data_IF_088139171465
#
_entry.id   IF_088139171465
#
_cell.length_a   1.000
_cell.length_b   1.000
_cell.length_c   1.000
_cell.angle_alpha   90.00
_cell.angle_beta   90.00
_cell.angle_gamma   90.00
#
_symmetry.space_group_name_H-M   'P 1'
#
loop_
_entity.id
_entity.type
_entity.pdbx_description
1 polymer ?
#
# COMPACT_ATOMS: atom_id res chain seq x y z
N UNK A 1 -0.69 -1.64 -0.65
CA UNK A 1 0.19 -0.88 -1.70
C UNK A 1 0.39 0.22 -1.40
N UNK A 2 1.79 1.22 -1.27
CA UNK A 2 1.05 2.94 -1.38
C UNK A 2 0.42 3.29 -2.52
N UNK A 3 -0.29 4.09 -2.34
CA UNK A 3 -1.18 4.96 -3.74
C UNK A 3 -0.18 5.56 -4.25
N UNK A 4 0.51 5.62 -5.21
CA UNK A 4 1.30 6.63 -6.03
C UNK A 4 -0.06 7.82 -5.63
N UNK A 5 0.66 8.80 -4.66
CA UNK A 5 0.05 10.32 -4.54
C UNK A 5 0.17 10.84 -5.85
N UNK A 6 -1.54 11.71 -5.80
CA UNK A 6 -1.47 12.31 -7.38
C UNK A 6 -0.48 13.26 -7.97
N UNK A 7 -0.03 13.84 -7.05
CA UNK A 7 1.73 14.39 -6.94
C UNK A 7 2.66 13.72 -7.51
N UNK A 8 3.02 12.10 -7.43
CA UNK A 8 4.41 11.32 -8.10
C UNK A 8 3.72 11.33 -9.46
N UNK A 9 2.19 10.62 -9.51
CA UNK A 9 1.95 11.11 -11.07
C UNK A 9 1.72 12.17 -11.41
N UNK A 10 1.52 13.63 -11.27
CA UNK A 10 1.91 14.68 -11.98
C UNK A 10 2.95 14.72 -12.47
N UNK A 11 3.71 14.50 -11.27
CA UNK A 11 5.49 15.06 -11.77
C UNK A 11 5.70 13.70 -13.23
N UNK A 12 5.44 12.51 -12.53
CA UNK A 12 5.78 12.00 -14.15
C UNK A 12 5.23 12.72 -15.47
N UNK A 13 3.70 12.76 -15.36
CA UNK A 13 3.42 13.28 -16.72
C UNK A 13 4.26 14.59 -17.23
N UNK A 14 4.50 15.41 -16.52
CA UNK A 14 5.00 16.77 -16.51
C UNK A 14 6.93 16.27 -16.78
N UNK A 15 7.25 15.69 -16.55
CA UNK A 15 8.72 14.80 -16.90
C UNK A 15 8.59 14.27 -18.36
N UNK A 16 7.52 13.77 -18.74
CA UNK A 16 7.19 12.98 -19.96
C UNK A 16 7.03 14.22 -21.09
N UNK A 17 6.13 15.23 -20.91
CA UNK A 17 6.18 16.35 -21.20
C UNK A 17 7.21 17.42 -21.47
N UNK A 18 8.30 17.49 -20.64
CA UNK A 18 9.22 17.87 -21.07
C UNK A 18 10.27 17.08 -21.60
N UNK A 19 10.59 16.15 -21.53
CA UNK A 19 11.27 15.04 -22.78
C UNK A 19 10.72 15.46 -24.01
N UNK A 20 9.67 15.61 -24.51
CA UNK A 20 9.06 15.99 -25.78
C UNK A 20 9.32 17.00 -25.99
N UNK A 21 9.04 18.26 -25.45
CA UNK A 21 9.68 19.19 -25.68
C UNK A 21 10.98 19.43 -26.08
N UNK A 22 11.94 18.72 -24.95
CA UNK A 22 13.37 18.85 -25.39
C UNK A 22 13.81 18.34 -26.80
N UNK A 23 12.92 16.75 -27.17
CA UNK A 23 12.98 16.09 -28.25
C UNK A 23 12.66 17.02 -29.65
N UNK A 24 11.49 17.54 -29.50
CA UNK A 24 11.75 18.74 -30.64
C UNK A 24 12.64 20.27 -30.58
N UNK A 25 13.11 20.06 -29.98
CA UNK A 25 14.03 21.30 -29.84
C UNK A 25 15.31 20.93 -30.50
N UNK A 26 15.86 19.64 -30.16
CA UNK A 26 16.68 18.51 -30.62
C UNK A 26 16.55 18.20 -32.16
N UNK A 27 15.56 18.17 -32.89
CA UNK A 27 14.81 17.91 -34.25
C UNK A 27 14.93 19.33 -35.01
N UNK A 28 14.87 20.24 -34.13
CA UNK A 28 14.88 21.63 -34.89
C UNK A 28 16.26 22.05 -35.05
N UNK A 29 17.19 21.90 -33.80
CA UNK A 29 18.59 22.29 -34.08
C UNK A 29 19.69 21.25 -34.75
N UNK A 30 19.01 20.10 -34.88
CA UNK A 30 20.19 19.08 -36.04
C UNK A 30 19.00 18.62 -37.27
N UNK A 31 19.39 19.30 -38.56
CA UNK A 31 18.66 18.78 -39.83
C UNK A 31 18.84 17.10 -40.03
N UNK A 32 17.36 16.64 -39.46
CA UNK A 32 16.53 15.71 -40.36
C UNK A 32 17.70 14.30 -41.06
N UNK A 33 18.87 14.14 -40.69
CA UNK A 33 19.96 12.80 -41.44
C UNK A 33 20.07 11.77 -40.63
N UNK A 34 19.58 11.47 -39.54
CA UNK A 34 20.70 10.59 -38.33
C UNK A 34 19.71 10.19 -37.46
N UNK A 35 18.37 9.86 -37.19
CA UNK A 35 17.75 9.30 -36.01
C UNK A 35 17.07 7.86 -37.39
N UNK A 36 17.67 7.64 -37.92
CA UNK A 36 17.13 6.22 -37.90
C UNK A 36 18.43 4.96 -37.83
N UNK A 37 18.75 4.84 -36.65
CA UNK A 37 19.36 3.78 -36.56
C UNK A 37 19.03 3.84 -34.59
N UNK A 38 18.00 3.06 -34.67
CA UNK A 38 17.81 1.97 -33.78
C UNK A 38 18.27 2.24 -31.83
N UNK A 39 17.04 2.64 -31.38
CA UNK A 39 16.32 2.17 -30.22
C UNK A 39 14.78 2.47 -29.91
N UNK A 40 14.38 1.40 -29.38
CA UNK A 40 12.91 0.92 -29.14
C UNK A 40 12.33 2.37 -28.73
N UNK A 41 11.20 3.15 -29.26
CA UNK A 41 10.31 4.01 -28.86
C UNK A 41 9.44 2.97 -28.37
N UNK A 42 8.28 2.96 -27.48
CA UNK A 42 7.05 2.58 -27.29
C UNK A 42 6.32 3.17 -28.60
N UNK A 43 5.73 1.53 -29.19
CA UNK A 43 4.87 1.78 -30.28
C UNK A 43 3.73 2.95 -30.62
N UNK A 44 3.64 3.55 -29.25
CA UNK A 44 2.88 4.17 -29.13
C UNK A 44 3.23 5.92 -29.08
N UNK A 45 4.46 5.89 -29.16
CA UNK A 45 5.20 7.48 -29.99
C UNK A 45 5.44 7.09 -31.26
N UNK A 46 5.64 6.38 -31.69
CA UNK A 46 5.56 6.37 -33.32
C UNK A 46 4.55 6.24 -33.70
N UNK A 47 3.42 5.95 -33.45
CA UNK A 47 2.07 5.74 -33.88
C UNK A 47 1.53 7.12 -33.84
N UNK A 48 1.85 8.39 -32.67
CA UNK A 48 1.45 10.01 -32.44
C UNK A 48 2.80 10.18 -33.47
N UNK A 49 4.11 10.37 -33.84
CA UNK A 49 4.66 10.95 -34.89
C UNK A 49 3.72 10.43 -36.15
N UNK A 50 3.57 9.17 -36.70
CA UNK A 50 3.26 8.55 -38.05
C UNK A 50 1.75 9.13 -38.07
N UNK A 51 0.79 9.39 -37.39
CA UNK A 51 -0.27 10.03 -37.25
C UNK A 51 -0.03 11.12 -37.86
N UNK A 52 1.17 12.36 -37.10
CA UNK A 52 1.39 13.91 -36.81
C UNK A 52 2.07 13.88 -38.66
N UNK A 53 2.37 12.67 -38.82
CA UNK A 53 2.92 12.54 -40.65
C UNK A 53 1.93 12.71 -41.61
N UNK A 54 1.00 12.13 -41.55
CA UNK A 54 -0.57 11.70 -42.25
C UNK A 54 -1.24 12.53 -42.42
N UNK A 55 -1.03 14.11 -41.66
CA UNK A 55 -2.20 14.68 -42.21
C UNK A 55 -1.31 15.95 -42.13
N UNK A 56 -1.90 16.25 -43.89
CA UNK A 56 -1.15 17.63 -44.18
C UNK A 56 -1.66 18.88 -43.83
N UNK A 57 -2.48 18.44 -43.16
CA UNK A 57 -2.76 20.14 -42.30
C UNK A 57 -4.01 19.85 -41.06
N UNK A 58 -3.85 19.26 -40.00
CA UNK A 58 -4.39 19.41 -38.83
C UNK A 58 -4.60 20.46 -38.12
N UNK A 59 -5.93 21.03 -38.45
CA UNK A 59 -6.68 22.03 -37.73
C UNK A 59 -5.90 22.12 -36.16
N UNK A 60 -5.38 23.30 -35.97
CA UNK A 60 -4.65 23.39 -34.38
C UNK A 60 -5.66 22.52 -33.57
N UNK A 61 -6.85 22.94 -33.66
CA UNK A 61 -8.24 22.33 -32.66
C UNK A 61 -8.76 21.58 -32.44
N UNK A 62 -8.31 20.32 -33.42
CA UNK A 62 -8.42 19.16 -33.57
C UNK A 62 -7.29 18.41 -32.43
N UNK A 63 -6.07 18.74 -32.69
CA UNK A 63 -4.88 18.75 -32.00
C UNK A 63 -5.06 18.83 -30.00
N UNK A 64 -5.44 20.18 -30.01
CA UNK A 64 -5.51 21.01 -29.11
C UNK A 64 -6.75 20.13 -28.25
N UNK A 65 -7.78 19.78 -28.98
CA UNK A 65 -8.85 18.82 -28.41
C UNK A 65 -8.27 17.64 -27.91
N UNK A 66 -7.98 17.09 -28.32
CA UNK A 66 -7.37 15.12 -28.41
C UNK A 66 -6.68 15.88 -27.09
N UNK A 67 -5.27 16.52 -26.96
CA UNK A 67 -4.43 17.14 -25.80
C UNK A 67 -5.49 16.97 -24.81
N UNK A 68 -6.40 18.13 -25.19
CA UNK A 68 -7.25 18.82 -23.79
C UNK A 68 -8.40 17.36 -23.11
N UNK A 69 -8.57 16.56 -24.36
CA UNK A 69 -9.47 15.34 -23.80
C UNK A 69 -8.75 14.24 -23.15
N UNK A 70 -7.48 14.22 -23.69
CA UNK A 70 -6.39 13.41 -22.42
C UNK A 70 -6.00 13.74 -21.42
N UNK A 71 -6.33 15.11 -21.15
CA UNK A 71 -5.74 16.10 -20.01
C UNK A 71 -6.86 15.82 -19.08
N UNK A 72 -8.14 16.31 -19.60
CA UNK A 72 -9.24 15.88 -18.80
C UNK A 72 -9.63 14.64 -18.74
N UNK A 73 -9.36 13.34 -18.79
CA UNK A 73 -9.79 12.11 -18.79
C UNK A 73 -8.39 11.44 -17.57
N UNK A 74 -7.47 12.31 -17.77
CA UNK A 74 -6.57 12.77 -16.69
C UNK A 74 -6.97 12.87 -15.17
N UNK A 75 -8.01 12.16 -14.54
CA UNK A 75 -8.99 12.45 -13.45
C UNK A 75 -8.19 13.24 -12.27
N UNK A 76 -8.65 14.83 -12.16
CA UNK A 76 -8.69 14.86 -10.69
C UNK A 76 -8.19 15.72 -9.96
N UNK A 77 -8.77 17.00 -9.74
CA UNK A 77 -9.01 17.89 -8.62
C UNK A 77 -8.24 18.61 -7.96
N UNK A 78 -7.40 19.37 -8.86
CA UNK A 78 -6.48 20.61 -8.39
C UNK A 78 -6.53 21.93 -9.51
N UNK A 79 -7.73 22.17 -9.72
CA UNK A 79 -7.98 23.51 -10.43
C UNK A 79 -7.37 24.86 -10.50
N UNK A 80 -7.12 24.98 -9.36
CA UNK A 80 -6.81 26.79 -9.10
C UNK A 80 -5.37 27.14 -9.14
N UNK A 81 -4.71 26.33 -9.17
CA UNK A 81 -3.29 26.61 -9.50
C UNK A 81 -2.87 26.39 -10.80
N UNK A 82 -2.96 24.98 -11.17
CA UNK A 82 -2.90 24.95 -12.74
C UNK A 82 -3.43 26.12 -13.70
N UNK A 83 -4.35 26.78 -13.57
CA UNK A 83 -4.67 27.32 -14.93
C UNK A 83 -4.00 28.85 -14.95
N UNK A 84 -3.11 29.25 -13.84
CA UNK A 84 -2.11 30.60 -14.21
C UNK A 84 -0.81 30.59 -14.58
N UNK A 85 -0.39 28.69 -14.92
CA UNK A 85 0.47 28.26 -15.85
C UNK A 85 -0.08 27.87 -17.04
N UNK A 86 -1.13 27.19 -17.49
CA UNK A 86 -1.92 26.36 -18.25
C UNK A 86 -1.79 27.89 -19.40
N UNK A 87 -2.48 29.21 -18.96
CA UNK A 87 -2.21 30.45 -19.88
C UNK A 87 -0.69 30.64 -20.60
N UNK A 88 0.26 30.89 -19.77
CA UNK A 88 1.50 30.86 -20.08
C UNK A 88 1.97 29.46 -21.20
N UNK A 89 1.72 28.72 -21.20
CA UNK A 89 1.75 27.25 -21.58
C UNK A 89 1.01 27.49 -23.18
N UNK A 90 -0.14 28.47 -22.96
CA UNK A 90 -1.29 28.25 -23.94
C UNK A 90 -0.59 29.34 -24.77
N UNK A 91 0.08 30.49 -24.02
CA UNK A 91 0.58 31.51 -25.15
C UNK A 91 2.08 31.71 -25.92
N UNK A 92 2.59 30.46 -25.01
CA UNK A 92 3.94 30.17 -25.77
C UNK A 92 3.89 29.64 -26.95
N UNK A 93 4.08 30.32 -28.10
CA UNK A 93 4.32 29.97 -29.44
C UNK A 93 5.77 29.56 -29.56
N UNK A 94 6.61 29.15 -28.79
CA UNK A 94 7.58 28.64 -29.06
C UNK A 94 8.23 27.39 -28.43
N UNK A 95 8.79 26.79 -28.73
CA UNK A 95 8.57 25.28 -27.66
C UNK A 95 10.15 25.02 -26.88
N UNK A 96 11.28 26.53 -26.61
CA UNK A 96 11.50 27.38 -25.44
C UNK A 96 11.41 27.37 -24.81
N UNK A 97 10.17 27.89 -24.92
CA UNK A 97 9.70 28.97 -23.63
C UNK A 97 8.14 27.80 -22.56
N UNK A 98 8.17 27.55 -23.80
CA UNK A 98 6.92 25.99 -23.49
C UNK A 98 7.82 25.20 -22.49
N UNK A 99 9.09 24.33 -22.67
CA UNK A 99 9.71 23.84 -21.90
C UNK A 99 10.54 24.04 -20.24
N UNK A 100 11.02 25.91 -20.99
CA UNK A 100 10.54 26.58 -19.28
C UNK A 100 9.62 26.75 -18.43
N UNK A 101 8.36 27.04 -19.17
CA UNK A 101 7.25 26.91 -17.97
C UNK A 101 7.29 25.09 -17.45
N UNK A 102 7.49 24.30 -18.54
CA UNK A 102 7.33 22.55 -17.85
C UNK A 102 8.21 23.05 -16.84
N UNK A 103 9.70 23.26 -16.82
CA UNK A 103 10.88 22.83 -15.83
C UNK A 103 10.06 24.25 -14.17
N UNK A 104 9.67 24.96 -14.64
CA UNK A 104 9.38 26.32 -13.85
C UNK A 104 7.90 25.13 -12.77
N UNK A 105 7.11 24.51 -13.37
CA UNK A 105 6.07 23.99 -12.79
C UNK A 105 6.59 22.54 -12.17
N UNK A 106 7.61 21.68 -12.71
CA UNK A 106 8.11 20.38 -12.15
C UNK A 106 8.75 21.32 -10.94
N UNK A 107 9.19 22.15 -10.80
CA UNK A 107 10.37 22.76 -9.94
C UNK A 107 9.10 23.00 -8.90
N UNK A 108 8.46 23.94 -9.36
CA UNK A 108 7.26 24.30 -8.03
C UNK A 108 6.53 23.20 -7.58
N UNK A 109 6.16 22.01 -8.01
CA UNK A 109 5.30 20.81 -7.60
C UNK A 109 6.69 20.38 -6.64
N UNK A 110 7.62 20.00 -6.80
CA UNK A 110 8.78 19.22 -6.44
C UNK A 110 9.22 20.20 -5.21
N UNK A 111 8.51 21.41 -5.05
CA UNK A 111 9.09 22.25 -3.61
C UNK A 111 7.90 22.29 -2.65
N UNK A 112 7.09 22.13 -3.25
CA UNK A 112 5.59 21.91 -2.32
C UNK A 112 5.37 20.28 -2.34
N UNK A 113 5.01 20.70 -0.74
CA UNK A 113 4.85 19.35 -0.08
C UNK A 113 3.26 19.12 -0.63
N UNK A 114 2.07 19.59 -0.63
CA UNK A 114 0.76 19.14 -1.28
C UNK A 114 0.27 20.30 -2.39
N UNK A 115 -0.50 19.65 -2.98
CA UNK A 115 -0.70 20.35 -4.76
C UNK A 115 -2.03 21.40 -4.03
N UNK A 116 -2.57 21.45 -3.12
CA UNK A 116 -3.93 22.37 -2.67
C UNK A 116 -3.28 22.75 -1.07
N UNK A 117 -3.44 23.93 -0.89
CA UNK A 117 -3.58 24.84 0.78
C UNK A 117 -4.49 23.35 1.85
N UNK A 118 -3.94 23.37 2.88
CA UNK A 118 -4.73 22.46 3.70
C UNK A 118 -5.20 23.62 4.89
N UNK A 119 -6.37 23.11 4.82
CA UNK A 119 -7.46 24.46 6.24
C UNK A 119 -7.58 23.54 7.39
N UNK A 120 -6.74 24.00 8.26
CA UNK A 120 -6.69 23.06 9.77
C UNK A 120 -8.01 22.85 10.18
N UNK A 121 -8.33 21.69 10.28
CA UNK A 121 -9.89 21.59 11.47
C UNK A 121 -9.82 21.64 12.55
N UNK A 122 -10.49 21.93 13.23
CA UNK A 122 -10.84 22.14 14.43
C UNK A 122 -10.78 20.81 14.83
N UNK A 123 -10.06 20.56 16.36
CA UNK A 123 -10.16 19.35 17.10
C UNK A 123 -11.14 19.32 18.10
N UNK A 124 -11.77 18.47 18.22
CA UNK A 124 -12.38 18.14 19.28
C UNK A 124 -11.85 17.79 20.98
N UNK A 125 -10.79 17.42 20.57
CA UNK A 125 -10.37 17.11 21.83
C UNK A 125 -8.51 17.07 21.56
N UNK A 126 -7.42 16.59 22.04
CA UNK A 126 -6.21 16.97 22.13
C UNK A 126 -6.09 15.07 21.66
N UNK A 127 -4.88 14.63 21.21
CA UNK A 127 -4.35 13.29 21.62
C UNK A 127 -4.85 12.74 22.44
N UNK A 128 -4.25 13.05 23.49
CA UNK A 128 -3.69 12.27 24.71
C UNK A 128 -5.02 11.85 25.61
N UNK A 129 -6.00 13.51 25.38
CA UNK A 129 -7.27 13.00 25.98
C UNK A 129 -7.88 12.05 25.30
N UNK A 130 -8.02 11.65 23.64
CA UNK A 130 -8.49 10.96 23.42
C UNK A 130 -8.20 9.55 23.31
N UNK A 131 -6.99 9.42 23.48
CA UNK A 131 -6.55 8.10 24.37
C UNK A 131 -6.67 7.86 25.43
N UNK A 132 -6.99 8.89 26.15
CA UNK A 132 -7.66 8.34 27.69
C UNK A 132 -8.75 8.34 27.93
N UNK A 133 -9.65 8.66 27.07
CA UNK A 133 -11.24 8.54 27.14
C UNK A 133 -11.10 6.89 26.22
N UNK A 134 -10.75 6.25 25.47
CA UNK A 134 -11.06 4.86 25.19
C UNK A 134 -9.57 4.11 25.52
N UNK A 135 -8.58 4.53 26.75
CA UNK A 135 -8.16 3.31 27.45
C UNK A 135 -8.49 3.53 28.98
N UNK A 136 -8.93 4.23 29.20
CA UNK A 136 -10.18 4.64 30.65
C UNK A 136 -11.93 4.04 30.79
N UNK A 137 -11.60 3.10 29.36
CA UNK A 137 -12.96 2.84 29.12
C UNK A 137 -13.25 1.83 29.61
N UNK A 138 -14.70 0.99 29.78
CA UNK A 138 -14.38 -0.66 30.21
C UNK A 138 -13.83 -1.43 29.14
N UNK A 139 -13.57 -2.30 29.31
CA UNK A 139 -12.57 -3.84 28.60
C UNK A 139 -13.33 -3.79 27.27
N UNK A 140 -14.90 -3.89 27.39
CA UNK A 140 -15.81 -4.25 26.18
C UNK A 140 -15.61 -3.17 25.33
N UNK A 141 -15.46 -1.83 25.70
CA UNK A 141 -15.27 -0.81 24.79
C UNK A 141 -14.17 -0.95 24.06
N UNK A 142 -12.86 -0.89 24.90
CA UNK A 142 -11.03 -1.10 24.55
C UNK A 142 -10.82 -2.12 23.71
N UNK A 143 -11.87 -3.41 23.79
CA UNK A 143 -11.60 -4.31 22.87
C UNK A 143 -12.28 -4.41 21.82
N UNK A 144 -13.64 -3.31 21.34
CA UNK A 144 -13.73 -3.03 20.47
C UNK A 144 -13.06 -2.28 19.31
N UNK A 145 -12.26 -1.30 19.71
CA UNK A 145 -11.37 -0.31 19.36
C UNK A 145 -10.24 -1.14 18.76
N UNK A 146 -9.25 -1.95 20.26
CA UNK A 146 -8.43 -2.39 19.80
C UNK A 146 -8.13 -4.05 19.47
N UNK A 147 -9.51 -4.68 19.66
CA UNK A 147 -9.21 -5.62 19.55
C UNK A 147 -8.47 -7.21 19.95
N UNK A 148 -8.24 -6.68 20.85
CA UNK A 148 -7.38 -7.06 21.81
C UNK A 148 -7.98 -6.92 23.45
N UNK A 149 -7.38 -7.60 24.77
CA UNK A 149 -7.60 -7.77 26.32
C UNK A 149 -6.06 -6.34 25.94
N UNK A 150 -6.81 -5.09 27.31
CA UNK A 150 -5.88 -3.80 27.11
C UNK A 150 -4.26 -4.54 27.61
N UNK A 151 -4.13 -5.65 28.92
CA UNK A 151 -2.68 -6.36 28.89
C UNK A 151 -1.82 -6.62 27.17
N UNK A 152 -2.50 -7.28 26.52
CA UNK A 152 -2.39 -8.00 25.29
C UNK A 152 -1.46 -6.62 24.74
N UNK A 153 -2.45 -5.54 24.45
CA UNK A 153 -2.23 -4.32 23.65
C UNK A 153 -1.17 -3.50 24.21
N UNK A 154 -0.72 -3.66 25.67
CA UNK A 154 0.54 -2.97 26.24
C UNK A 154 1.47 -3.80 26.11
N UNK A 155 1.07 -5.22 26.10
CA UNK A 155 2.50 -6.34 25.85
C UNK A 155 2.86 -6.37 24.33
N UNK A 156 1.89 -6.04 23.48
CA UNK A 156 2.63 -5.92 22.32
C UNK A 156 3.24 -4.21 21.91
N UNK A 157 2.57 -3.22 22.29
CA UNK A 157 3.03 -1.79 22.27
C UNK A 157 4.78 -1.92 22.83
N UNK A 158 4.95 -2.89 23.99
CA UNK A 158 6.09 -2.81 24.66
C UNK A 158 7.41 -3.74 24.12
N UNK A 159 6.56 -4.19 23.11
CA UNK A 159 7.60 -5.17 21.97
C UNK A 159 7.81 -4.23 20.56
N UNK A 160 6.73 -3.13 20.72
CA UNK A 160 7.18 -2.39 19.19
C UNK A 160 7.58 -1.09 18.99
N UNK A 161 7.20 -0.16 20.74
CA UNK A 161 7.62 1.08 21.23
C UNK A 161 8.80 1.60 20.28
N UNK A 162 10.22 0.72 20.39
CA UNK A 162 11.09 1.42 19.92
C UNK A 162 11.56 0.86 19.13
N UNK A 163 10.38 0.82 18.03
CA UNK A 163 11.43 0.45 16.35
C UNK A 163 11.10 2.45 15.87
N UNK A 164 12.38 1.93 14.99
CA UNK A 164 12.99 3.14 14.44
C UNK A 164 12.00 3.83 13.17
N UNK A 165 11.04 3.03 13.14
CA UNK A 165 9.88 3.16 11.91
C UNK A 165 8.55 4.37 13.23
N UNK A 166 9.02 4.35 14.34
CA UNK A 166 8.44 5.64 15.18
C UNK A 166 8.93 6.38 15.33
N UNK A 167 10.50 6.58 14.78
CA UNK A 167 11.37 8.01 14.87
C UNK A 167 11.22 8.92 13.64
N UNK A 168 11.37 9.97 13.32
CA UNK A 168 11.41 10.94 12.64
C UNK A 168 12.79 11.65 13.01
N UNK A 169 13.69 12.48 11.87
CA UNK A 169 14.56 13.06 11.75
C UNK A 169 13.75 14.17 11.13
N UNK A 170 12.53 14.75 12.14
CA UNK A 170 11.63 15.96 11.62
C UNK A 170 11.13 16.72 12.95
N UNK A 171 11.34 18.31 12.82
CA UNK A 171 10.79 19.15 14.09
C UNK A 171 9.84 19.06 14.08
N UNK A 172 8.56 18.08 13.46
CA UNK A 172 7.56 17.44 14.39
C UNK A 172 8.30 15.96 14.36
N UNK A 173 7.44 15.98 16.21
CA UNK A 173 7.45 14.34 16.44
C UNK A 173 5.99 13.58 15.60
N UNK A 174 6.41 12.59 15.99
CA UNK A 174 5.63 11.57 15.00
C UNK A 174 4.54 11.40 16.49
N UNK A 175 3.40 11.21 16.63
CA UNK A 175 1.82 10.88 17.39
C UNK A 175 2.63 9.79 17.82
N UNK A 176 2.23 9.59 19.88
CA UNK A 176 2.75 8.53 20.48
C UNK A 176 2.62 6.90 19.72
N UNK A 177 3.19 6.38 20.37
CA UNK A 177 3.57 4.69 19.48
C UNK A 177 1.59 4.51 20.11
N UNK A 178 1.79 4.05 21.47
CA UNK A 178 0.31 3.53 21.75
C UNK A 178 -1.15 4.37 21.01
N UNK A 179 -0.95 5.44 20.49
CA UNK A 179 -2.04 6.20 19.55
C UNK A 179 -2.10 5.80 18.77
N UNK A 180 -0.94 5.57 18.04
CA UNK A 180 -0.56 4.67 16.50
C UNK A 180 -1.15 3.32 16.86
N UNK A 181 -1.23 2.21 17.23
CA UNK A 181 -0.89 1.36 17.17
C UNK A 181 -2.83 0.90 17.72
N UNK A 182 -3.44 1.71 18.59
CA UNK A 182 -4.80 1.68 19.15
C UNK A 182 -5.20 2.27 17.55
N UNK A 183 -5.07 3.18 17.20
CA UNK A 183 -6.00 3.78 15.62
C UNK A 183 -5.41 2.50 14.48
N UNK A 184 -4.14 1.88 14.39
CA UNK A 184 -4.09 0.34 13.66
C UNK A 184 -4.94 -0.85 13.48
N UNK A 185 -5.01 -1.02 14.65
CA UNK A 185 -5.87 -2.29 15.22
C UNK A 185 -7.26 -1.58 15.11
N UNK A 186 -7.61 -0.86 15.43
CA UNK A 186 -8.84 0.08 15.03
C UNK A 186 -9.78 -0.20 13.68
N UNK A 187 -8.25 0.33 12.85
CA UNK A 187 -8.39 0.36 11.06
C UNK A 187 -8.52 -0.88 10.76
N UNK A 188 -7.90 -2.18 10.96
CA UNK A 188 -7.73 -3.58 10.83
C UNK A 188 -9.30 -4.41 11.45
N UNK A 189 -9.35 -3.86 12.64
CA UNK A 189 -10.75 -4.74 13.19
C UNK A 189 -11.75 -4.50 12.48
N UNK A 190 -12.20 -2.84 12.12
CA UNK A 190 -13.70 -2.62 11.61
C UNK A 190 -13.84 -3.18 9.95
N UNK A 191 -15.29 -3.20 10.03
CA UNK A 191 -15.17 -3.82 8.74
C UNK A 191 -16.30 -2.84 7.57
N UNK A 192 -16.51 -2.69 6.61
CA UNK A 192 -17.63 -1.94 6.05
C UNK A 192 -17.72 -0.53 6.19
N UNK A 193 -18.44 0.20 5.82
CA UNK A 193 -18.46 1.99 6.44
C UNK A 193 -17.49 1.82 7.72
N UNK A 194 -18.00 1.58 8.60
CA UNK A 194 -17.76 1.90 10.23
C UNK A 194 -15.74 1.65 10.18
N UNK A 195 -15.59 1.29 9.31
CA UNK A 195 -13.29 0.81 9.13
C UNK A 195 -13.13 1.85 8.29
N UNK A 196 -13.48 2.56 7.14
CA UNK A 196 -12.96 3.43 6.07
C UNK A 196 -12.73 4.76 7.12
N UNK A 197 -11.66 4.86 6.14
CA UNK A 197 -10.72 6.38 6.77
C UNK A 197 -11.64 7.67 7.24
N UNK A 198 -12.31 7.54 6.51
CA UNK A 198 -13.69 9.06 6.45
C UNK A 198 -14.40 8.97 7.69
N UNK A 199 -14.86 7.53 8.71
CA UNK A 199 -15.48 7.48 9.72
C UNK A 199 -14.42 7.47 10.78
N UNK A 200 -13.08 6.87 10.83
CA UNK A 200 -11.80 6.65 11.76
C UNK A 200 -11.23 7.99 11.69
N UNK A 201 -11.28 8.65 10.88
CA UNK A 201 -11.31 10.22 11.06
C UNK A 201 -11.63 11.08 11.83
N UNK A 202 -12.89 11.32 11.84
CA UNK A 202 -13.98 11.43 12.40
C UNK A 202 -14.01 11.51 14.35
N UNK A 203 -13.74 9.65 14.12
CA UNK A 203 -13.79 9.33 15.68
C UNK A 203 -12.68 9.56 16.82
N UNK A 204 -11.23 9.38 15.40
CA UNK A 204 -10.05 9.45 15.99
C UNK A 204 -9.48 10.96 16.18
N UNK A 205 -10.22 11.95 15.68
CA UNK A 205 -9.78 13.66 15.52
C UNK A 205 -8.70 13.59 14.93
N UNK A 206 -8.23 12.53 13.77
CA UNK A 206 -7.27 12.79 12.83
C UNK A 206 -7.46 12.86 11.78
N UNK A 207 -6.18 12.88 10.54
CA UNK A 207 -6.05 12.86 8.90
C UNK A 207 -6.30 11.49 8.81
N UNK A 208 -7.15 11.07 7.68
CA UNK A 208 -7.44 10.24 6.90
C UNK A 208 -5.82 9.39 6.44
N UNK A 209 -4.59 10.91 5.89
CA UNK A 209 -3.44 10.23 5.47
C UNK A 209 -2.86 9.56 7.17
N UNK A 210 -2.91 10.14 8.43
CA UNK A 210 -2.65 9.37 9.35
C UNK A 210 -2.93 8.45 9.73
N UNK A 211 -4.34 7.66 9.46
CA UNK A 211 -4.65 6.14 9.47
C UNK A 211 -4.25 5.50 9.05
N UNK A 212 -3.79 5.91 7.76
CA UNK A 212 -2.75 4.77 6.74
C UNK A 212 -1.78 5.13 7.17
N UNK A 213 -0.85 5.98 7.84
CA UNK A 213 0.81 6.01 7.76
C UNK A 213 0.65 5.60 9.44
N UNK A 214 -0.18 5.20 9.83
CA UNK A 214 -0.07 4.67 11.58
C UNK A 214 0.00 3.20 11.44
N UNK A 215 -1.43 3.04 10.47
CA UNK A 215 -1.44 1.40 10.32
C UNK A 215 0.01 1.01 9.53
N UNK A 216 0.27 1.29 8.59
CA UNK A 216 1.54 0.81 7.33
C UNK A 216 2.45 1.13 8.48
N UNK A 217 2.86 1.60 9.77
CA UNK A 217 4.32 1.66 10.48
C UNK A 217 4.36 0.75 11.59
N UNK A 218 2.91 0.12 12.01
CA UNK A 218 2.60 -0.97 13.00
C UNK A 218 2.62 -2.13 12.37
N UNK A 219 2.35 -2.18 10.78
CA UNK A 219 2.30 -3.59 10.47
C UNK A 219 3.53 -3.62 10.27
N UNK A 220 4.34 -2.84 9.97
CA UNK A 220 5.79 -2.99 9.82
C UNK A 220 6.82 -3.42 11.32
N UNK A 221 5.98 -2.78 11.75
CA UNK A 221 6.97 -3.05 13.18
C UNK A 221 6.48 -4.55 13.71
N UNK A 222 4.96 -4.80 13.43
CA UNK A 222 4.77 -6.09 13.59
C UNK A 222 5.46 -7.00 13.12
N UNK A 223 5.45 -6.94 11.94
CA UNK A 223 5.89 -7.75 10.93
C UNK A 223 7.56 -8.16 11.25
N UNK A 224 8.35 -6.87 11.49
CA UNK A 224 9.44 -7.26 12.02
C UNK A 224 9.39 -8.23 13.30
N UNK A 225 8.56 -8.16 13.84
CA UNK A 225 9.01 -9.45 14.89
C UNK A 225 8.47 -10.71 14.59
N UNK A 226 8.13 -10.85 13.41
CA UNK A 226 7.65 -12.58 12.77
C UNK A 226 8.94 -13.46 12.74
N UNK A 227 10.38 -13.17 12.77
CA UNK A 227 11.31 -14.32 12.77
C UNK A 227 11.56 -14.68 14.10
N UNK A 228 10.82 -13.63 14.99
CA UNK A 228 11.06 -14.35 17.04
C UNK A 228 10.17 -15.23 17.31
N UNK A 229 8.83 -15.05 16.83
CA UNK A 229 7.58 -15.30 17.33
C UNK A 229 6.98 -16.39 16.39
N UNK A 230 6.98 -16.43 15.28
CA UNK A 230 6.68 -17.39 14.14
C UNK A 230 7.76 -18.37 14.10
N UNK A 231 8.19 -19.25 14.55
CA UNK A 231 9.53 -19.80 14.36
C UNK A 231 9.29 -21.53 14.63
N UNK A 232 9.60 -22.45 14.20
CA UNK A 232 9.58 -23.99 14.41
C UNK A 232 10.22 -23.82 15.54
N UNK A 233 10.04 -25.21 16.28
CA UNK A 233 9.79 -25.29 18.01
C UNK A 233 11.52 -26.31 17.86
N UNK A 234 12.15 -26.17 18.93
CA UNK A 234 13.11 -26.51 19.10
C UNK A 234 13.04 -27.93 19.33
N UNK A 235 13.89 -28.51 19.95
CA UNK A 235 14.22 -29.78 20.40
C UNK A 235 13.36 -29.38 21.68
N UNK A 236 14.27 -28.54 22.61
CA UNK A 236 13.83 -28.17 24.17
C UNK A 236 12.21 -27.60 24.02
N UNK A 237 12.19 -27.17 23.08
CA UNK A 237 10.43 -26.51 22.75
C UNK A 237 9.46 -27.67 22.62
N UNK A 238 10.02 -28.80 21.90
CA UNK A 238 9.17 -30.31 22.10
C UNK A 238 9.32 -30.94 23.00
N UNK A 239 10.24 -31.19 23.63
CA UNK A 239 10.09 -31.83 24.94
C UNK A 239 9.20 -31.28 26.43
N UNK A 240 9.03 -30.08 25.96
CA UNK A 240 8.54 -29.65 26.91
C UNK A 240 6.71 -29.23 26.47
N UNK A 241 6.50 -30.03 25.17
CA UNK A 241 4.92 -29.90 24.47
C UNK A 241 4.57 -31.47 24.80
N UNK A 242 5.88 -32.49 25.32
CA UNK A 242 5.20 -34.04 25.92
C UNK A 242 5.01 -33.95 27.19
N UNK A 243 5.57 -33.17 28.03
CA UNK A 243 5.49 -33.52 29.36
C UNK A 243 3.50 -33.07 29.50
N UNK A 244 2.93 -32.82 28.80
CA UNK A 244 1.46 -32.59 29.22
C UNK A 244 0.67 -33.07 28.87
N UNK A 245 0.28 -34.52 28.86
CA UNK A 245 -0.40 -35.69 27.67
C UNK A 245 -1.78 -35.65 28.86
N UNK A 246 -2.85 -35.43 28.32
CA UNK A 246 -3.95 -35.97 28.84
C UNK A 246 -3.59 -36.43 27.01
N UNK A 247 -4.10 -37.94 26.75
CA UNK A 247 -4.31 -39.27 25.91
C UNK A 247 -4.69 -38.02 24.63
N UNK A 248 -4.50 -37.73 23.61
CA UNK A 248 -4.73 -37.71 22.24
C UNK A 248 -4.48 -38.15 21.01
N UNK A 249 -5.34 -38.18 20.04
CA UNK A 249 -5.43 -39.49 18.89
C UNK A 249 -3.76 -39.14 17.91
N UNK A 250 -2.92 -38.10 18.62
CA UNK A 250 -1.66 -37.53 17.64
C UNK A 250 -0.49 -37.38 18.82
N UNK A 251 -0.32 -38.76 19.04
CA UNK A 251 1.21 -38.65 19.26
C UNK A 251 2.41 -38.30 18.55
N UNK A 252 3.16 -37.01 19.76
CA UNK A 252 4.25 -36.58 18.27
C UNK A 252 4.32 -35.12 17.83
N UNK A 253 2.28 -34.77 17.80
CA UNK A 253 2.73 -34.21 16.85
C UNK A 253 3.07 -32.36 17.13
N UNK A 254 3.62 -31.93 16.50
CA UNK A 254 4.32 -30.52 16.98
C UNK A 254 3.14 -29.69 16.57
N UNK A 255 2.13 -29.99 15.86
CA UNK A 255 1.25 -28.57 15.73
C UNK A 255 0.24 -29.49 14.48
N UNK A 256 -1.12 -28.82 14.47
CA UNK A 256 -1.74 -28.73 13.73
C UNK A 256 -2.05 -27.83 12.43
N UNK A 257 -2.06 -28.74 10.98
CA UNK A 257 -1.93 -27.66 9.97
C UNK A 257 -3.56 -27.36 8.99
N UNK A 258 -3.77 -26.08 8.98
CA UNK A 258 -5.01 -26.26 8.25
C UNK A 258 -4.75 -25.32 7.23
N UNK A 259 -5.81 -25.01 5.93
CA UNK A 259 -6.19 -24.08 5.27
C UNK A 259 -6.86 -22.89 6.03
N UNK A 260 -6.53 -21.46 5.78
CA UNK A 260 -7.59 -21.02 6.23
C UNK A 260 -7.56 -19.75 5.09
N UNK A 261 -8.60 -19.19 4.40
CA UNK A 261 -9.12 -18.65 3.68
C UNK A 261 -9.39 -16.87 4.38
N UNK A 262 -8.74 -16.14 3.68
CA UNK A 262 -9.21 -14.72 3.80
C UNK A 262 -9.71 -13.67 2.71
N UNK A 263 -11.39 -13.53 3.16
CA UNK A 263 -12.18 -12.67 2.07
C UNK A 263 -11.76 -11.62 1.84
N UNK A 264 -11.08 -11.22 0.76
CA UNK A 264 -11.35 -9.97 0.15
C UNK A 264 -12.56 -9.16 -0.07
N UNK A 265 -12.97 -7.70 0.04
CA UNK A 265 -14.04 -7.24 0.18
C UNK A 265 -14.14 -6.66 -1.52
N UNK A 266 -13.04 -6.43 -2.18
CA UNK A 266 -13.29 -6.17 -3.57
C UNK A 266 -12.57 -7.33 -4.47
N UNK A 267 -13.02 -7.61 -5.47
CA UNK A 267 -11.99 -8.18 -6.51
C UNK A 267 -10.79 -7.78 -6.79
N UNK A 268 -9.82 -8.22 -7.01
CA UNK A 268 -8.19 -7.85 -7.29
C UNK A 268 -8.72 -6.98 -8.72
N UNK A 269 -7.39 -6.47 -8.78
CA UNK A 269 -7.52 -5.95 -10.50
C UNK A 269 -6.73 -6.87 -11.34
N UNK A 270 -6.22 -7.53 -10.79
CA UNK A 270 -5.46 -8.28 -11.76
C UNK A 270 -5.72 -9.77 -11.33
N UNK A 271 -6.05 -10.66 -12.37
CA UNK A 271 -6.38 -12.29 -12.40
C UNK A 271 -7.48 -12.41 -11.39
N UNK A 272 -8.45 -11.74 -11.41
CA UNK A 272 -9.78 -11.67 -10.46
C UNK A 272 -9.80 -13.06 -10.42
N UNK A 273 -10.11 -14.03 -11.59
CA UNK A 273 -10.63 -15.04 -11.47
C UNK A 273 -10.02 -16.11 -10.64
N UNK A 274 -8.45 -16.12 -10.84
CA UNK A 274 -7.71 -16.80 -9.99
C UNK A 274 -7.83 -16.92 -8.87
N UNK A 275 -8.90 -15.57 -7.89
CA UNK A 275 -8.98 -15.46 -6.47
C UNK A 275 -10.83 -15.75 -6.53
N UNK A 276 -11.23 -16.36 -7.26
CA UNK A 276 -12.46 -16.87 -7.27
C UNK A 276 -12.72 -18.01 -6.88
N UNK A 277 -13.05 -18.14 -5.29
CA UNK A 277 -13.37 -19.55 -5.04
C UNK A 277 -14.62 -20.13 -5.01
N UNK A 278 -15.01 -21.50 -4.94
CA UNK A 278 -16.39 -22.44 -4.94
C UNK A 278 -17.18 -21.76 -3.92
N UNK A 279 -16.83 -21.32 -2.87
CA UNK A 279 -17.60 -20.32 -2.14
C UNK A 279 -18.20 -19.11 -2.22
N UNK A 280 -18.02 -18.86 -3.71
CA UNK A 280 -18.52 -17.67 -4.29
C UNK A 280 -18.19 -16.52 -3.52
N UNK A 281 -16.60 -16.28 -3.11
CA UNK A 281 -16.17 -15.36 -2.48
C UNK A 281 -14.95 -15.05 -3.69
N UNK A 282 -14.10 -13.86 -3.32
CA UNK A 282 -12.85 -13.34 -3.44
C UNK A 282 -11.96 -13.44 -2.53
N UNK A 283 -10.81 -14.38 -2.73
CA UNK A 283 -10.35 -14.90 -1.03
C UNK A 283 -8.64 -15.19 -1.45
N UNK A 284 -7.59 -14.90 -0.39
CA UNK A 284 -6.46 -15.36 -0.26
C UNK A 284 -6.54 -17.12 0.28
N UNK A 285 -5.71 -17.76 -0.27
CA UNK A 285 -5.54 -18.97 0.57
C UNK A 285 -4.33 -18.85 1.22
N UNK A 286 -4.37 -19.48 2.37
CA UNK A 286 -3.24 -19.60 3.32
C UNK A 286 -2.72 -20.81 4.25
N UNK A 287 -2.32 -21.10 4.40
CA UNK A 287 -1.61 -22.67 4.82
C UNK A 287 -1.27 -22.09 6.82
N UNK A 288 -1.55 -22.47 7.39
CA UNK A 288 -0.99 -21.99 9.21
C UNK A 288 -1.13 -23.57 9.43
N UNK A 289 0.30 -23.25 10.38
CA UNK A 289 0.45 -24.46 11.54
C UNK A 289 0.61 -23.90 12.76
N UNK A 290 -0.74 -24.63 13.92
CA UNK A 290 -0.52 -24.17 15.30
C UNK A 290 -0.01 -25.06 16.38
N UNK A 291 0.64 -25.06 16.80
CA UNK A 291 0.33 -25.34 18.42
C UNK A 291 -0.84 -25.83 19.12
N UNK A 292 -0.44 -26.80 20.11
CA UNK A 292 -1.85 -26.82 20.82
C UNK A 292 -2.51 -25.82 22.01
N UNK A 293 -1.38 -24.88 22.12
CA UNK A 293 -1.47 -23.68 22.51
C UNK A 293 -2.17 -22.26 21.81
N UNK A 294 -2.30 -22.97 20.39
CA UNK A 294 -2.78 -21.63 19.80
C UNK A 294 -1.87 -20.40 19.19
N UNK A 295 -0.37 -20.89 19.34
CA UNK A 295 0.51 -20.56 18.67
C UNK A 295 1.07 -20.66 17.45
N UNK A 296 1.15 -19.78 16.46
CA UNK A 296 1.14 -19.63 15.06
C UNK A 296 2.91 -19.96 14.71
N UNK A 297 2.80 -21.33 14.56
CA UNK A 297 4.66 -21.46 14.22
C UNK A 297 5.19 -21.91 12.85
N UNK A 298 4.03 -21.91 11.78
CA UNK A 298 4.59 -21.34 10.64
C UNK A 298 3.40 -20.70 9.77
N UNK A 299 3.51 -20.39 8.73
CA UNK A 299 2.54 -19.38 7.96
C UNK A 299 2.91 -19.69 6.53
N UNK A 300 2.23 -19.72 5.43
CA UNK A 300 2.27 -20.12 3.84
C UNK A 300 1.36 -18.97 3.47
N UNK A 301 1.32 -17.98 3.08
CA UNK A 301 0.49 -16.85 2.80
C UNK A 301 0.75 -16.65 1.17
N UNK A 302 -0.37 -16.14 0.61
CA UNK A 302 -0.43 -15.51 -0.59
C UNK A 302 -0.91 -16.30 -2.36
N UNK A 303 -1.40 -17.40 -1.93
CA UNK A 303 -1.90 -18.56 -2.42
C UNK A 303 -3.43 -17.77 -2.87
N UNK A 304 -3.93 -18.22 -4.46
CA UNK A 304 -5.17 -17.59 -4.68
C UNK A 304 -6.69 -18.38 -4.34
N UNK A 305 -7.22 -18.10 -3.69
CA UNK A 305 -8.37 -18.88 -2.77
C UNK A 305 -9.47 -19.82 -3.80
N UNK A 306 -9.03 -19.85 -5.24
CA UNK A 306 -8.79 -21.04 -5.68
C UNK A 306 -8.34 -22.50 -5.75
N UNK A 307 -6.66 -22.04 -4.98
CA UNK A 307 -5.82 -23.20 -4.64
C UNK A 307 -6.40 -23.99 -3.93
N UNK A 308 -6.19 -25.13 -4.22
CA UNK A 308 -6.41 -26.53 -3.19
C UNK A 308 -5.74 -26.71 -2.30
N UNK A 309 -6.20 -26.99 -1.21
CA UNK A 309 -4.96 -27.11 0.30
C UNK A 309 -3.55 -28.28 -0.27
N UNK A 310 -4.04 -29.01 -0.79
CA UNK A 310 -3.13 -29.95 -1.40
C UNK A 310 -2.11 -29.42 -2.25
N UNK A 311 -2.70 -28.40 -3.27
CA UNK A 311 -1.61 -27.76 -3.87
C UNK A 311 -0.59 -26.68 -3.05
N UNK A 312 -1.59 -25.80 -1.86
CA UNK A 312 -0.36 -25.10 -1.33
C UNK A 312 0.13 -25.84 -0.48
N UNK A 313 -0.04 -27.04 0.34
CA UNK A 313 0.61 -27.89 1.21
C UNK A 313 1.73 -28.03 0.11
N UNK A 314 1.86 -29.20 -1.04
CA UNK A 314 3.21 -29.18 -1.79
C UNK A 314 4.02 -28.56 -2.34
N UNK A 315 3.84 -27.22 -2.11
CA UNK A 315 4.41 -25.81 -2.08
C UNK A 315 4.93 -25.49 -0.42
N UNK A 316 4.73 -26.02 0.46
CA UNK A 316 5.15 -25.50 2.02
C UNK A 316 6.58 -26.37 1.74
N UNK A 317 7.02 -25.64 3.07
CA UNK A 317 8.34 -26.12 3.58
C UNK A 317 7.95 -26.86 4.77
N UNK A 318 6.88 -27.39 4.98
CA UNK A 318 6.55 -28.20 5.21
C UNK A 318 6.25 -29.98 4.66
N UNK A 319 6.26 -29.78 3.30
CA UNK A 319 6.00 -31.06 2.34
C UNK A 319 7.55 -31.57 2.56
N UNK A 320 8.50 -30.80 2.04
CA UNK A 320 9.71 -31.11 1.81
C UNK A 320 10.84 -30.52 3.11
N UNK A 321 10.73 -31.47 3.98
CA UNK A 321 11.74 -30.97 5.20
C UNK A 321 12.93 -30.79 5.06
N UNK A 322 13.84 -29.77 5.20
CA UNK A 322 15.22 -29.65 4.92
C UNK A 322 15.61 -30.77 5.95
N UNK A 323 17.14 -31.32 5.05
CA UNK A 323 17.65 -32.79 6.32
C UNK A 323 17.70 -32.17 7.38
N UNK A 324 17.01 -32.94 9.03
CA UNK A 324 17.68 -32.64 10.12
C UNK A 324 16.58 -32.04 10.90
N UNK A 325 15.50 -32.02 10.17
CA UNK A 325 13.78 -31.67 10.81
C UNK A 325 12.64 -32.53 10.88
N UNK A 326 12.29 -33.30 11.83
CA UNK A 326 11.74 -34.16 11.99
C UNK A 326 10.54 -33.86 12.13
N UNK A 327 9.66 -34.25 11.20
CA UNK A 327 8.08 -33.88 10.98
C UNK A 327 7.40 -34.98 11.49
N UNK A 328 6.27 -35.00 12.32
CA UNK A 328 5.32 -36.11 12.24
C UNK A 328 4.10 -34.84 11.72
N UNK A 329 3.34 -35.86 10.82
CA UNK A 329 2.35 -35.39 10.02
C UNK A 329 1.44 -36.52 9.71
N UNK A 330 -0.13 -35.86 10.62
CA UNK A 330 -0.65 -36.83 10.72
C UNK A 330 -2.41 -36.38 10.20
#
# INVERSE_FOLDING_TARGET
MPRQTERKSLIRDLQFLLITCFARLQISDQNYRTIITGQRFPLFCIIIVALLEKVEAPDQDILLSLAVILLLRSRSRSRYQLLRFQHRLWEARTTHAQAEGILQLITTVCNRRYLAPRAPRPRISTISRTFEVFSNNTDAVFLRWARMTQDSFYALLNKIKDHPVFMNDSNHHQAPTEWQLLVALAHLGINGNGGSPHILREVFNISEGSIENYTNRCLRAIADLEEKYVRWPSAADQAAYCTETIHDFFDDAVGLIDGTIFPLAFAPTVHKEDFWMRKSIYGMNSMIVCTREQRIIYALHGWCGSAHDQRVYKNSQVCYPREGSVFSIT
#
